data_IF_636286181093
#
_entry.id   IF_636286181093
#
_cell.length_a   1.000
_cell.length_b   1.000
_cell.length_c   1.000
_cell.angle_alpha   90.00
_cell.angle_beta   90.00
_cell.angle_gamma   90.00
#
_symmetry.space_group_name_H-M   'P 1'
#
loop_
_entity.id
_entity.type
_entity.pdbx_description
1 polymer ?
#
# COMPACT_ATOMS: atom_id res chain seq x y z
N UNK A 1 -18.23 9.20 4.73
CA UNK A 1 -17.63 7.50 5.03
C UNK A 1 -17.66 7.32 3.33
N UNK A 2 -19.09 7.60 2.78
CA UNK A 2 -18.76 6.91 1.37
C UNK A 2 -18.10 7.30 0.17
N UNK A 3 -17.65 8.74 0.17
CA UNK A 3 -16.48 9.73 -0.76
C UNK A 3 -15.60 9.21 -0.50
N UNK A 4 -14.80 9.06 0.73
CA UNK A 4 -13.54 8.10 0.30
C UNK A 4 -13.23 7.25 -0.14
N UNK A 5 -14.18 6.09 0.02
CA UNK A 5 -13.98 5.23 -0.58
C UNK A 5 -14.04 4.78 -2.33
N UNK A 6 -15.58 5.85 -2.38
CA UNK A 6 -15.25 6.36 -3.86
C UNK A 6 -14.22 6.67 -4.49
N UNK A 7 -13.57 7.58 -3.73
CA UNK A 7 -12.30 8.12 -4.19
C UNK A 7 -11.06 6.66 -4.30
N UNK A 8 -11.01 5.92 -3.19
CA UNK A 8 -10.00 4.84 -2.92
C UNK A 8 -10.70 3.97 -4.18
N UNK A 9 -11.42 3.92 -4.88
CA UNK A 9 -12.20 2.99 -6.12
C UNK A 9 -11.62 3.53 -6.97
N UNK A 10 -12.05 4.49 -7.31
CA UNK A 10 -11.65 5.44 -8.94
C UNK A 10 -10.22 5.42 -8.91
N UNK A 11 -9.35 5.91 -8.22
CA UNK A 11 -7.91 6.21 -8.22
C UNK A 11 -7.02 4.52 -8.62
N UNK A 12 -8.09 3.53 -7.33
CA UNK A 12 -7.24 2.23 -8.22
C UNK A 12 -7.64 1.60 -8.91
N UNK A 13 -9.03 1.79 -9.52
CA UNK A 13 -9.17 1.35 -10.87
C UNK A 13 -8.43 1.89 -12.04
N UNK A 14 -8.04 3.31 -12.03
CA UNK A 14 -6.92 3.97 -12.76
C UNK A 14 -5.14 3.12 -12.54
N UNK A 15 -4.96 3.07 -11.28
CA UNK A 15 -3.81 2.51 -10.89
C UNK A 15 -3.08 1.24 -11.57
N UNK A 16 -4.17 0.52 -10.98
CA UNK A 16 -4.26 -1.07 -11.33
C UNK A 16 -4.90 -1.52 -12.80
N UNK A 17 -5.38 -0.93 -13.20
CA UNK A 17 -5.88 -0.89 -14.51
C UNK A 17 -7.16 -1.87 -14.54
N UNK A 18 -8.17 -1.70 -13.29
CA UNK A 18 -8.87 -2.65 -13.12
C UNK A 18 -10.35 -2.36 -13.05
N UNK A 19 -11.57 -2.84 -12.68
CA UNK A 19 -12.77 -2.24 -12.70
C UNK A 19 -13.38 -2.74 -11.27
N UNK A 20 -12.78 -2.04 -10.27
CA UNK A 20 -13.85 -2.31 -9.20
C UNK A 20 -15.05 -1.43 -9.04
N UNK A 21 -16.34 -2.42 -8.63
CA UNK A 21 -17.44 -1.77 -8.29
C UNK A 21 -17.22 -1.45 -6.87
N UNK A 22 -17.82 -0.18 -6.37
CA UNK A 22 -17.83 0.18 -4.75
C UNK A 22 -18.53 -0.63 -3.86
N UNK A 23 -19.83 -1.59 -4.43
CA UNK A 23 -20.59 -2.89 -3.60
C UNK A 23 -19.39 -4.19 -3.73
N UNK A 24 -18.70 -4.33 -4.91
CA UNK A 24 -17.80 -5.45 -4.46
C UNK A 24 -16.54 -5.22 -3.64
N UNK A 25 -16.14 -3.62 -3.90
CA UNK A 25 -15.10 -3.49 -3.07
C UNK A 25 -15.65 -3.44 -1.46
N UNK A 26 -16.85 -2.92 -1.29
CA UNK A 26 -17.21 -2.74 0.22
C UNK A 26 -17.28 -4.65 0.37
N UNK A 27 -17.62 -5.44 -0.18
CA UNK A 27 -17.57 -6.78 0.35
C UNK A 27 -16.42 -7.47 0.19
N UNK A 28 -14.93 -7.37 -0.06
CA UNK A 28 -13.88 -7.69 -0.03
C UNK A 28 -13.46 -8.25 1.05
N UNK A 29 -12.81 -9.08 1.31
CA UNK A 29 -12.15 -9.95 2.40
C UNK A 29 -11.22 -9.03 2.65
N UNK A 30 -10.78 -8.93 4.26
CA UNK A 30 -9.24 -8.50 4.51
C UNK A 30 -8.19 -8.93 4.05
N UNK A 31 -7.98 -10.64 3.44
CA UNK A 31 -7.15 -10.58 2.60
C UNK A 31 -6.95 -10.03 1.64
N UNK A 32 -7.70 -9.88 0.84
CA UNK A 32 -7.78 -9.28 -0.76
C UNK A 32 -7.66 -7.72 -0.73
N UNK A 33 -8.43 -6.88 0.31
CA UNK A 33 -7.63 -5.76 0.61
C UNK A 33 -6.15 -5.33 1.17
N UNK A 34 -5.54 -6.57 1.82
CA UNK A 34 -4.29 -6.61 1.97
C UNK A 34 -3.33 -6.82 0.67
N UNK A 35 -4.16 -7.44 -0.40
CA UNK A 35 -3.07 -8.02 -1.44
C UNK A 35 -3.89 -6.65 -2.66
N UNK A 36 -4.42 -5.86 -2.77
CA UNK A 36 -4.65 -5.06 -3.36
C UNK A 36 -3.82 -3.53 -2.83
N UNK A 37 -3.60 -3.15 -1.52
CA UNK A 37 -2.82 -2.26 -0.74
C UNK A 37 -1.31 -2.73 -1.54
N UNK A 38 -0.66 -3.97 -1.37
CA UNK A 38 0.12 -4.66 -1.89
C UNK A 38 0.38 -4.65 -3.33
N UNK A 39 -0.25 -4.93 -4.07
CA UNK A 39 -0.51 -3.85 -5.60
C UNK A 39 -0.44 -2.75 -6.10
N UNK A 40 -0.67 -1.81 -5.03
CA UNK A 40 -0.88 -0.51 -5.21
C UNK A 40 0.57 0.12 -4.83
N UNK A 41 1.08 -0.60 -3.90
CA UNK A 41 2.39 -0.38 -3.71
C UNK A 41 3.76 -0.94 -4.29
N UNK A 42 3.73 -2.03 -5.16
CA UNK A 42 4.61 -2.47 -6.18
C UNK A 42 3.89 -1.50 -7.17
N UNK A 43 3.20 -1.26 -7.99
CA UNK A 43 2.78 -0.30 -9.07
C UNK A 43 3.87 1.31 -8.16
N UNK A 44 3.34 1.51 -7.13
CA UNK A 44 4.42 3.34 -6.81
C UNK A 44 5.49 3.07 -7.21
N UNK A 45 6.09 1.52 -6.87
CA UNK A 45 7.45 1.47 -6.62
C UNK A 45 8.21 0.92 -8.35
N UNK A 46 7.17 1.46 -9.23
CA UNK A 46 7.57 0.69 -10.56
C UNK A 46 8.64 -0.50 -10.66
N UNK A 47 7.65 -1.23 -9.15
CA UNK A 47 8.80 -3.25 -9.10
C UNK A 47 7.79 -4.04 -9.89
N UNK A 48 7.96 -4.24 -11.41
CA UNK A 48 7.81 -5.24 -11.89
C UNK A 48 7.96 -6.60 -11.63
N UNK A 49 8.41 -6.80 -11.19
CA UNK A 49 9.11 -8.37 -10.21
C UNK A 49 7.31 -9.23 -10.25
N UNK A 50 6.86 -9.05 -10.90
CA UNK A 50 5.27 -10.65 -11.15
C UNK A 50 5.58 -11.57 -9.86
N UNK A 51 6.99 -11.37 -9.92
CA UNK A 51 7.18 -13.13 -8.87
C UNK A 51 7.34 -12.64 -7.66
N UNK A 52 7.04 -11.66 -7.06
CA UNK A 52 6.82 -10.89 -5.36
C UNK A 52 5.68 -11.47 -5.03
N UNK A 53 5.13 -12.67 -5.37
CA UNK A 53 3.55 -13.18 -4.79
C UNK A 53 4.28 -13.43 -3.53
N UNK A 54 4.16 -12.64 -2.42
CA UNK A 54 4.02 -12.94 -0.94
C UNK A 54 2.81 -14.03 -0.76
N UNK A 55 3.24 -15.29 -0.22
CA UNK A 55 2.24 -16.31 0.27
C UNK A 55 1.38 -15.89 1.39
N UNK A 56 2.14 -15.37 2.35
CA UNK A 56 1.75 -15.02 3.79
C UNK A 56 1.06 -13.84 3.85
N UNK A 57 -0.05 -13.41 4.75
CA UNK A 57 0.01 -12.46 5.33
C UNK A 57 0.84 -11.97 6.09
N UNK A 58 1.16 -12.68 6.49
CA UNK A 58 3.11 -11.42 7.54
C UNK A 58 3.81 -11.00 6.98
N UNK A 59 3.57 -11.77 5.15
CA UNK A 59 5.26 -11.35 4.45
C UNK A 59 4.63 -9.99 3.92
N UNK A 60 3.21 -9.79 4.00
CA UNK A 60 2.68 -9.07 2.91
C UNK A 60 2.81 -7.72 3.98
N UNK A 61 2.41 -7.87 5.03
CA UNK A 61 2.42 -6.99 6.29
C UNK A 61 3.93 -6.38 6.67
N UNK A 62 4.64 -7.00 6.36
CA UNK A 62 6.10 -6.79 6.71
C UNK A 62 6.44 -5.77 5.37
N UNK A 63 6.50 -6.25 4.20
CA UNK A 63 6.59 -5.71 2.79
C UNK A 63 5.94 -4.26 3.02
N UNK A 64 4.44 -4.53 3.44
CA UNK A 64 3.83 -2.80 3.49
C UNK A 64 4.41 -2.15 4.45
N UNK A 65 4.75 -2.48 5.46
CA UNK A 65 5.62 -1.55 6.57
C UNK A 65 6.87 -1.04 6.40
N UNK A 66 7.74 -1.92 5.90
CA UNK A 66 8.51 -1.46 5.08
C UNK A 66 8.76 -0.54 3.96
N UNK A 67 7.46 -0.93 3.07
CA UNK A 67 7.75 0.26 2.41
C UNK A 67 6.65 1.24 2.98
N UNK A 68 6.03 1.89 3.61
CA UNK A 68 5.57 2.75 4.00
C UNK A 68 6.21 3.71 5.05
N UNK A 69 7.23 3.28 5.59
CA UNK A 69 8.37 3.31 6.08
C UNK A 69 9.62 4.40 5.37
N UNK A 70 9.64 4.00 4.24
CA UNK A 70 10.48 4.45 3.04
C UNK A 70 9.56 5.74 2.73
N UNK A 71 8.69 5.31 2.52
CA UNK A 71 7.83 6.83 1.80
C UNK A 71 7.59 8.19 3.00
N UNK A 72 7.78 7.70 3.96
CA UNK A 72 7.48 8.60 5.46
C UNK A 72 5.97 8.79 5.79
N UNK A 73 5.54 7.26 6.07
CA UNK A 73 4.12 7.57 6.38
C UNK A 73 4.02 7.24 7.54
N UNK A 74 2.94 8.39 8.28
CA UNK A 74 2.77 8.02 9.70
C UNK A 74 1.71 7.79 10.20
N UNK A 75 1.42 6.91 10.77
CA UNK A 75 -0.11 6.54 11.41
C UNK A 75 -0.52 7.26 12.69
N UNK A 76 -1.50 7.68 12.96
CA UNK A 76 -2.24 8.47 13.82
C UNK A 76 -2.54 7.54 15.07
N UNK A 77 -2.43 6.09 14.98
CA UNK A 77 -2.43 4.98 15.81
C UNK A 77 -1.44 4.25 16.45
N UNK A 78 -0.96 4.00 17.76
CA UNK A 78 0.05 3.42 18.01
C UNK A 78 0.73 2.05 17.47
N UNK A 79 2.07 2.00 17.17
CA UNK A 79 2.68 1.28 16.45
C UNK A 79 2.05 -0.39 16.77
N UNK A 80 1.78 -1.01 17.95
CA UNK A 80 1.46 -2.01 18.22
C UNK A 80 -0.23 -2.36 17.23
N UNK A 81 -1.15 -1.31 17.39
CA UNK A 81 -2.62 -1.47 16.84
C UNK A 81 -2.23 -1.31 15.47
N UNK A 82 -1.50 -0.81 15.26
CA UNK A 82 -1.65 -0.33 13.84
C UNK A 82 -0.71 -1.63 13.09
N UNK A 83 0.30 -2.62 13.26
CA UNK A 83 1.01 -3.71 13.08
C UNK A 83 -0.35 -4.97 13.68
N UNK A 84 -1.27 -4.81 14.68
CA UNK A 84 -2.03 -5.95 14.49
C UNK A 84 -3.27 -6.12 13.74
N UNK A 85 -3.62 -4.54 13.44
CA UNK A 85 -4.80 -4.25 12.31
C UNK A 85 -4.40 -4.69 10.97
N UNK A 86 -3.13 -3.98 11.13
CA UNK A 86 -2.70 -4.39 9.09
C UNK A 86 -2.30 -5.79 8.78
N UNK A 87 -2.31 -6.92 9.75
CA UNK A 87 -2.07 -8.35 9.49
C UNK A 87 -3.18 -8.58 9.50
N UNK A 88 -4.10 -8.08 9.98
CA UNK A 88 -5.62 -8.68 10.06
C UNK A 88 -6.82 -8.35 8.97
N UNK A 89 -6.26 -7.43 8.39
CA UNK A 89 -6.43 -6.43 7.30
C UNK A 89 -7.65 -5.63 7.57
N UNK A 90 -7.62 -4.83 8.81
CA UNK A 90 -8.70 -3.93 9.03
C UNK A 90 -9.43 -2.98 7.96
N UNK A 91 -9.93 -2.87 7.44
CA UNK A 91 -10.78 -1.56 6.84
C UNK A 91 -10.44 -0.48 7.51
N UNK A 92 -10.34 -0.37 8.86
CA UNK A 92 -10.23 1.11 9.75
C UNK A 92 -8.58 1.57 9.24
N UNK A 93 -7.30 0.15 9.33
CA UNK A 93 -6.68 0.72 9.15
C UNK A 93 -6.22 0.51 7.30
N UNK A 94 -6.25 0.06 6.60
CA UNK A 94 -6.43 0.05 5.14
C UNK A 94 -7.09 1.35 4.56
N UNK A 95 -7.71 1.51 4.82
CA UNK A 95 -8.51 2.67 4.12
C UNK A 95 -8.01 4.31 4.27
N UNK A 96 -7.76 4.32 5.42
CA UNK A 96 -6.22 5.80 5.54
C UNK A 96 -5.17 5.80 4.88
N UNK A 97 -4.60 4.27 4.98
CA UNK A 97 -3.29 4.16 4.00
C UNK A 97 -3.20 4.32 2.58
N UNK A 98 -4.71 3.70 1.92
CA UNK A 98 -4.69 4.15 0.66
C UNK A 98 -4.84 5.39 0.45
N UNK A 99 -6.28 6.42 0.97
CA UNK A 99 -6.30 7.50 0.97
C UNK A 99 -4.99 8.41 0.74
N UNK A 100 -4.17 8.06 1.85
CA UNK A 100 -3.24 8.80 2.03
C UNK A 100 -1.82 8.66 0.90
N UNK A 101 -1.62 7.18 0.69
CA UNK A 101 -0.74 7.05 -0.81
C UNK A 101 -1.06 7.71 -2.24
N UNK A 102 -2.78 7.42 -2.47
CA UNK A 102 -3.21 8.08 -3.99
C UNK A 102 -3.76 9.60 -3.67
N UNK A 103 -3.76 10.22 -2.72
CA UNK A 103 -3.91 12.04 -2.56
C UNK A 103 -2.24 12.45 -3.09
N UNK A 104 -1.05 11.55 -2.34
CA UNK A 104 0.26 12.12 -2.83
C UNK A 104 0.90 11.53 -3.40
N UNK A 105 0.33 10.61 -4.33
CA UNK A 105 0.85 9.80 -5.15
C UNK A 105 1.97 10.28 -6.10
N UNK A 106 2.32 11.04 -6.56
CA UNK A 106 3.40 12.37 -7.26
C UNK A 106 4.41 12.02 -6.27
N UNK A 107 4.29 12.79 -4.98
CA UNK A 107 5.38 12.82 -4.17
C UNK A 107 5.96 11.22 -3.79
N UNK A 108 4.78 10.49 -3.36
CA UNK A 108 5.12 8.78 -2.88
C UNK A 108 6.21 8.33 -3.94
N UNK A 109 5.49 8.28 -5.32
CA UNK A 109 6.57 7.83 -6.29
C UNK A 109 7.98 8.52 -6.73
N UNK A 110 8.34 9.82 -6.32
CA UNK A 110 9.30 10.37 -6.57
C UNK A 110 10.26 9.99 -4.96
N UNK A 111 9.26 9.67 -4.05
CA UNK A 111 10.64 9.17 -3.04
C UNK A 111 10.66 7.38 -3.16
N UNK A 112 9.85 6.70 -3.85
CA UNK A 112 10.15 5.30 -3.74
C UNK A 112 10.96 4.99 -4.94
N UNK A 113 11.03 6.24 -6.15
CA UNK A 113 12.21 6.38 -7.20
C UNK A 113 13.89 6.73 -6.58
N UNK A 114 13.57 8.10 -5.48
CA UNK A 114 14.53 8.25 -5.22
C UNK A 114 15.15 7.29 -4.11
N UNK A 115 14.57 6.72 -2.80
CA UNK A 115 15.13 5.75 -2.23
C UNK A 115 15.87 4.15 -2.77
N UNK A 116 15.07 3.88 -4.47
CA UNK A 116 15.78 2.99 -4.98
C UNK A 116 17.29 3.34 -5.31
N UNK A 117 17.39 4.81 -5.92
CA UNK A 117 18.77 5.11 -6.28
C UNK A 117 19.52 5.61 -5.18
N UNK A 118 19.29 6.05 -3.87
CA UNK A 118 20.07 6.29 -2.62
C UNK A 118 20.79 5.14 -1.84
N UNK A 119 19.71 3.86 -2.27
CA UNK A 119 20.26 2.78 -1.24
C UNK A 119 21.60 2.46 -1.59
N UNK A 120 22.13 2.05 -3.06
CA UNK A 120 23.06 1.93 -3.17
C UNK A 120 24.37 2.71 -4.01
N UNK A 121 25.26 3.64 -2.52
CA UNK A 121 26.46 3.84 -2.66
C UNK A 121 27.28 3.35 -1.68
N UNK A 122 27.09 2.35 -0.72
CA UNK A 122 28.23 1.83 0.25
C UNK A 122 29.39 1.04 -0.37
N UNK A 123 30.28 2.17 -0.65
CA UNK A 123 31.47 1.57 -0.81
C UNK A 123 31.90 1.07 0.19
N UNK A 124 31.94 -0.42 0.55
CA UNK A 124 32.95 -0.77 1.61
C UNK A 124 34.76 -0.08 1.22
N UNK A 125 35.20 0.06 2.00
CA UNK A 125 36.58 0.49 1.58
C UNK A 125 37.10 -0.54 2.65
#
# INVERSE_FOLDING_TARGET
MSENVKFIVTEINKLLGRNYNLIGFNALSPEDLLQILCNVLMKIQQQDDANARLDSPEEISIYILTTLRILNYQPDVDPITFRQGLVRGEIEIIHPILTWLLTHIDVVRKRAYLSRFLVKVTFRI
#
